data_IF_399236672808
#
_entry.id   IF_399236672808
#
_cell.length_a   1.000
_cell.length_b   1.000
_cell.length_c   1.000
_cell.angle_alpha   90.00
_cell.angle_beta   90.00
_cell.angle_gamma   90.00
#
_symmetry.space_group_name_H-M   'P 1'
#
loop_
_entity.id
_entity.type
_entity.pdbx_description
1 polymer ?
#
# COMPACT_ATOMS: atom_id res chain seq x y z
N UNK A 1 -26.43 -5.10 10.80
CA UNK A 1 -25.55 -4.94 12.47
C UNK A 1 -26.23 -3.47 13.14
N UNK A 2 -26.13 -3.59 14.78
CA UNK A 2 -26.75 -2.77 15.47
C UNK A 2 -25.59 -1.86 15.18
N UNK A 3 -26.08 -0.25 15.66
CA UNK A 3 -25.09 1.07 15.68
C UNK A 3 -23.96 0.71 16.53
N UNK A 4 -24.56 -0.14 17.68
CA UNK A 4 -23.46 -0.38 19.08
C UNK A 4 -21.98 -1.40 18.44
N UNK A 5 -22.63 -2.43 17.48
CA UNK A 5 -22.06 -3.64 17.58
C UNK A 5 -21.03 -2.78 16.18
N UNK A 6 -21.47 -1.71 15.10
CA UNK A 6 -20.95 -1.30 14.20
C UNK A 6 -19.53 -0.57 14.95
N UNK A 7 -19.79 -0.08 15.93
CA UNK A 7 -18.97 1.16 16.58
C UNK A 7 -17.79 0.03 17.07
N UNK A 8 -18.05 -0.94 17.63
CA UNK A 8 -17.21 -2.20 18.31
C UNK A 8 -16.44 -2.18 17.41
N UNK A 9 -16.97 -3.13 15.80
CA UNK A 9 -16.06 -3.83 14.89
C UNK A 9 -15.56 -2.42 14.03
N UNK A 10 -15.66 -1.27 14.16
CA UNK A 10 -14.77 -0.03 13.92
C UNK A 10 -14.03 0.35 14.92
N UNK A 11 -13.98 0.06 16.23
CA UNK A 11 -13.01 0.18 16.60
C UNK A 11 -11.65 -0.93 16.74
N UNK A 12 -11.90 -2.20 16.85
CA UNK A 12 -11.27 -2.95 16.68
C UNK A 12 -10.40 -2.96 15.56
N UNK A 13 -11.06 -3.06 13.72
CA UNK A 13 -10.48 -2.77 12.98
C UNK A 13 -9.18 -1.31 12.85
N UNK A 14 -9.56 -0.64 13.49
CA UNK A 14 -8.95 0.82 13.31
C UNK A 14 -7.43 0.03 14.43
N UNK A 15 -7.35 -0.29 15.37
CA UNK A 15 -6.34 -1.11 16.64
C UNK A 15 -5.76 -2.24 15.35
N UNK A 16 -6.67 -2.96 14.94
CA UNK A 16 -6.08 -4.16 13.73
C UNK A 16 -4.86 -2.97 13.01
N UNK A 17 -5.73 -1.91 12.07
CA UNK A 17 -4.46 -1.13 11.17
C UNK A 17 -3.64 -1.05 11.70
N UNK A 18 -3.73 0.20 13.18
CA UNK A 18 -2.60 1.02 13.68
C UNK A 18 -1.96 -0.47 13.98
N UNK A 19 -1.74 -1.79 14.27
CA UNK A 19 -1.13 -2.92 14.23
C UNK A 19 -0.09 -3.42 13.03
N UNK A 20 -1.27 -3.27 12.00
CA UNK A 20 -0.22 -3.42 11.00
C UNK A 20 0.62 -2.27 10.45
N UNK A 21 0.30 -1.38 10.61
CA UNK A 21 1.25 -0.16 10.01
C UNK A 21 2.90 -0.68 10.43
N UNK A 22 3.88 -0.24 9.91
CA UNK A 22 5.11 0.10 9.92
C UNK A 22 5.55 1.17 11.01
N UNK A 23 6.55 1.53 12.17
CA UNK A 23 6.73 2.25 13.53
C UNK A 23 6.96 3.13 12.70
N UNK A 24 7.16 4.32 13.55
CA UNK A 24 7.80 5.59 12.96
C UNK A 24 9.07 5.39 12.72
N UNK A 25 9.74 4.84 13.71
CA UNK A 25 10.96 4.52 13.40
C UNK A 25 11.62 4.01 12.40
N UNK A 26 10.96 2.58 11.60
CA UNK A 26 10.66 2.06 10.79
C UNK A 26 10.78 2.93 9.47
N UNK A 27 9.44 3.91 9.12
CA UNK A 27 9.11 4.99 8.59
C UNK A 27 10.42 5.73 8.18
N UNK A 28 11.08 6.27 9.27
CA UNK A 28 12.19 7.06 9.22
C UNK A 28 13.74 6.68 8.76
N UNK A 29 13.96 5.20 9.61
CA UNK A 29 14.76 4.66 9.01
C UNK A 29 14.97 4.30 8.09
N UNK A 30 13.70 4.17 6.56
CA UNK A 30 13.37 4.16 5.25
C UNK A 30 13.75 5.11 4.80
N UNK A 31 13.72 6.67 5.47
CA UNK A 31 13.23 8.18 4.67
C UNK A 31 15.03 8.02 4.54
N UNK A 32 15.75 7.64 5.45
CA UNK A 32 17.27 8.55 6.16
C UNK A 32 17.60 6.94 5.01
N UNK A 33 17.31 6.20 4.96
CA UNK A 33 18.42 5.10 4.05
C UNK A 33 17.83 5.52 2.32
N UNK A 34 16.74 6.10 1.97
CA UNK A 34 16.71 6.40 0.24
C UNK A 34 17.24 7.52 0.24
N UNK A 35 17.32 8.81 1.20
CA UNK A 35 17.71 9.87 0.72
C UNK A 35 19.64 9.61 0.71
N UNK A 36 20.14 9.12 1.79
CA UNK A 36 21.23 8.47 1.49
C UNK A 36 21.92 7.81 -0.02
N UNK A 37 20.77 7.16 -0.27
CA UNK A 37 21.06 6.98 -1.63
C UNK A 37 20.86 8.21 -2.99
N UNK A 38 20.05 9.25 -2.59
CA UNK A 38 19.46 10.01 -3.25
C UNK A 38 20.76 10.86 -3.55
N UNK A 39 21.45 11.33 -2.56
CA UNK A 39 22.58 12.35 -2.05
C UNK A 39 23.43 11.41 -2.81
N UNK A 40 23.89 10.39 -2.81
CA UNK A 40 24.66 9.36 -3.42
C UNK A 40 24.74 9.28 -4.80
N UNK A 41 23.53 9.00 -5.42
CA UNK A 41 23.21 8.88 -7.11
C UNK A 41 23.57 10.66 -7.40
N UNK A 42 23.52 11.78 -6.92
CA UNK A 42 23.07 13.47 -6.81
C UNK A 42 24.41 13.65 -6.52
N UNK A 43 25.65 13.39 -6.15
CA UNK A 43 26.97 13.50 -5.59
C UNK A 43 27.64 14.82 -6.69
N UNK A 44 28.05 15.82 -6.67
CA UNK A 44 28.76 16.64 -7.66
C UNK A 44 30.07 15.53 -7.84
N UNK A 45 30.55 15.62 -9.62
CA UNK A 45 31.39 14.87 -9.54
C UNK A 45 31.35 13.19 -10.50
N UNK A 46 29.17 12.88 -10.09
CA UNK A 46 28.80 11.67 -10.57
C UNK A 46 28.64 11.95 -11.83
N UNK A 47 28.72 10.46 -12.71
CA UNK A 47 28.54 10.65 -14.28
C UNK A 47 27.00 11.42 -14.10
N UNK A 48 25.84 10.55 -13.49
CA UNK A 48 24.48 11.32 -13.14
C UNK A 48 24.26 12.92 -13.04
N UNK A 49 25.33 13.37 -11.87
CA UNK A 49 24.88 14.58 -11.79
C UNK A 49 24.42 15.69 -12.52
N UNK A 50 24.78 15.84 -13.94
CA UNK A 50 24.11 16.88 -15.21
C UNK A 50 23.18 16.03 -15.11
N UNK A 51 22.10 15.23 -15.13
CA UNK A 51 20.96 15.02 -15.43
C UNK A 51 20.01 15.08 -13.58
N UNK A 52 20.32 15.45 -12.74
CA UNK A 52 20.07 15.86 -11.98
C UNK A 52 18.79 14.69 -10.89
N UNK A 53 19.80 13.71 -10.75
CA UNK A 53 19.06 12.17 -10.22
C UNK A 53 18.60 12.64 -9.04
N UNK A 54 17.06 12.08 -8.76
CA UNK A 54 16.15 12.27 -7.60
C UNK A 54 15.21 11.15 -7.25
N UNK A 55 15.56 10.70 -6.20
CA UNK A 55 14.91 9.25 -5.51
C UNK A 55 13.74 10.19 -4.78
N UNK A 56 12.63 9.11 -5.71
CA UNK A 56 11.31 8.99 -4.86
C UNK A 56 10.46 8.59 -4.92
N UNK A 57 9.28 8.03 -3.34
CA UNK A 57 8.91 6.92 -3.37
C UNK A 57 7.68 6.90 -3.78
N UNK A 58 7.26 5.58 -4.13
CA UNK A 58 6.17 5.57 -5.06
C UNK A 58 5.47 4.46 -4.03
N UNK A 59 4.40 3.32 -4.66
CA UNK A 59 3.68 1.88 -4.18
C UNK A 59 2.89 2.46 -2.88
N UNK A 60 3.65 1.34 -1.95
CA UNK A 60 2.68 1.22 -0.69
C UNK A 60 3.38 2.11 0.33
N UNK A 61 4.24 2.58 0.02
CA UNK A 61 5.01 3.40 0.63
C UNK A 61 4.23 4.93 0.52
N UNK A 62 4.22 5.57 -0.71
CA UNK A 62 3.55 6.68 -0.49
C UNK A 62 2.67 6.83 -0.82
N UNK A 63 1.51 5.79 -1.23
CA UNK A 63 0.11 5.56 -0.85
C UNK A 63 -0.20 5.45 0.84
N UNK A 64 0.37 5.38 1.77
CA UNK A 64 0.28 5.11 3.17
C UNK A 64 -0.74 4.14 3.31
N UNK A 65 -0.26 2.81 2.88
CA UNK A 65 -0.63 1.61 2.74
C UNK A 65 0.48 0.38 2.85
N UNK A 66 1.22 0.91 3.21
CA UNK A 66 2.32 -0.50 3.97
C UNK A 66 1.79 -0.83 4.85
N UNK A 67 2.36 -2.36 5.06
CA UNK A 67 2.27 -3.04 6.13
C UNK A 67 3.13 -3.71 6.67
N UNK A 68 3.60 -4.49 7.92
CA UNK A 68 4.52 -4.68 8.08
C UNK A 68 4.39 -6.40 7.66
N UNK A 69 5.10 -7.12 7.43
CA UNK A 69 5.11 -8.34 6.74
C UNK A 69 4.74 -9.56 7.99
N UNK A 70 4.27 -10.81 7.33
CA UNK A 70 3.84 -11.59 8.59
C UNK A 70 5.06 -12.21 9.28
N UNK A 71 5.88 -12.65 8.86
CA UNK A 71 6.93 -13.22 9.98
C UNK A 71 8.03 -11.24 9.96
N UNK A 72 8.11 -11.54 11.27
CA UNK A 72 9.43 -10.28 11.83
C UNK A 72 10.21 -9.99 11.00
N UNK A 73 11.23 -10.93 11.12
CA UNK A 73 12.19 -11.12 9.97
C UNK A 73 12.07 -11.32 8.40
N UNK A 74 10.88 -11.12 8.09
CA UNK A 74 10.63 -10.71 6.46
C UNK A 74 10.99 -9.20 6.44
N UNK A 75 11.62 -8.79 4.81
CA UNK A 75 11.76 -7.67 4.81
C UNK A 75 10.70 -6.14 3.94
N UNK A 76 10.32 -5.09 4.85
CA UNK A 76 9.30 -4.26 4.23
C UNK A 76 9.60 -3.82 3.13
N UNK A 77 9.00 -4.13 1.92
CA UNK A 77 8.99 -3.55 0.06
C UNK A 77 9.15 -1.91 0.26
N UNK A 78 10.14 -1.37 -0.25
CA UNK A 78 10.35 0.29 -0.60
C UNK A 78 10.42 0.34 -1.92
N UNK A 79 9.19 0.53 -2.98
CA UNK A 79 9.39 1.34 -4.27
C UNK A 79 10.13 2.58 -4.27
N UNK A 80 10.87 2.72 -5.07
CA UNK A 80 11.70 4.07 -5.41
C UNK A 80 11.77 4.21 -6.70
N UNK A 81 11.61 5.60 -7.05
CA UNK A 81 11.74 5.94 -8.22
C UNK A 81 13.16 6.67 -8.28
N UNK A 82 14.36 6.19 -9.63
CA UNK A 82 15.41 7.14 -9.94
C UNK A 82 14.72 7.63 -10.65
N UNK A 83 14.93 8.85 -10.59
CA UNK A 83 14.31 10.15 -11.67
C UNK A 83 15.76 10.79 -12.60
N UNK A 84 15.88 10.69 -13.54
CA UNK A 84 16.61 11.66 -14.49
C UNK A 84 16.02 12.73 -15.03
N UNK A 85 16.42 13.78 -14.74
CA UNK A 85 15.74 15.50 -15.98
C UNK A 85 17.15 15.00 -16.98
N UNK A 86 16.12 13.99 -18.22
CA UNK A 86 16.63 13.44 -19.72
C UNK A 86 17.75 13.04 -19.60
N UNK A 87 18.70 12.79 -20.43
CA UNK A 87 19.50 11.82 -20.72
C UNK A 87 20.51 12.12 -21.91
N UNK A 88 21.66 11.17 -22.47
CA UNK A 88 22.50 11.22 -23.44
C UNK A 88 21.39 11.14 -24.38
N UNK A 89 21.81 11.65 -25.83
CA UNK A 89 21.42 11.41 -27.07
C UNK A 89 21.06 10.37 -27.29
N UNK A 90 22.94 9.43 -27.28
CA UNK A 90 22.85 7.94 -27.25
C UNK A 90 22.27 7.09 -26.85
N UNK A 91 21.79 7.21 -25.33
CA UNK A 91 21.71 6.20 -24.18
C UNK A 91 20.40 5.75 -24.00
N UNK A 92 20.13 4.35 -24.30
CA UNK A 92 19.29 3.65 -24.15
C UNK A 92 18.06 2.87 -23.36
N UNK A 93 17.41 2.59 -23.05
CA UNK A 93 17.26 1.61 -21.85
C UNK A 93 18.42 1.01 -20.72
N UNK A 94 18.96 0.50 -21.64
CA UNK A 94 20.47 -0.25 -21.47
C UNK A 94 21.63 0.54 -20.47
N UNK A 95 21.55 1.18 -21.07
CA UNK A 95 22.57 2.56 -20.81
C UNK A 95 21.96 3.38 -19.64
N UNK A 96 20.87 3.69 -19.44
CA UNK A 96 20.42 4.29 -18.26
C UNK A 96 20.25 3.74 -16.86
N UNK A 97 19.99 1.81 -17.20
CA UNK A 97 19.81 1.39 -16.44
C UNK A 97 21.43 0.86 -15.59
N UNK A 98 22.26 0.37 -16.35
CA UNK A 98 23.52 0.42 -16.27
C UNK A 98 23.91 1.61 -15.52
N UNK A 99 23.94 3.27 -16.14
CA UNK A 99 24.62 4.17 -15.17
C UNK A 99 23.93 4.71 -13.58
N UNK A 100 22.81 4.09 -13.44
CA UNK A 100 22.37 3.66 -12.26
C UNK A 100 22.92 2.89 -11.99
N UNK A 101 22.94 1.60 -11.66
CA UNK A 101 23.43 0.76 -11.76
C UNK A 101 25.25 0.42 -10.76
N UNK A 102 25.84 1.17 -12.15
CA UNK A 102 27.17 1.07 -11.74
C UNK A 102 27.48 2.41 -10.56
N UNK A 103 26.49 3.37 -11.11
CA UNK A 103 27.03 4.47 -10.03
C UNK A 103 26.43 4.20 -8.34
N UNK A 104 25.01 3.12 -8.10
CA UNK A 104 25.30 2.55 -7.20
C UNK A 104 26.68 1.53 -6.51
N UNK A 105 27.32 0.82 -7.52
CA UNK A 105 28.48 -0.44 -6.71
C UNK A 105 29.47 0.61 -7.28
N UNK A 106 30.21 2.08 -7.63
CA UNK A 106 31.09 2.47 -7.12
C UNK A 106 30.91 3.12 -5.23
N UNK A 107 29.82 2.95 -4.73
CA UNK A 107 29.50 2.77 -3.16
C UNK A 107 29.82 1.73 -2.60
N UNK A 108 30.90 1.21 -1.92
CA UNK A 108 31.43 0.17 -1.28
C UNK A 108 30.03 -1.13 -0.56
N UNK A 109 29.19 -0.09 0.57
CA UNK A 109 27.63 -0.65 0.72
C UNK A 109 26.90 -1.03 -0.07
N UNK A 110 26.66 -0.19 -0.71
CA UNK A 110 25.39 -0.49 -1.88
C UNK A 110 25.96 -1.67 -3.07
N UNK A 111 26.77 -1.64 -3.43
CA UNK A 111 27.59 -2.79 -3.87
C UNK A 111 27.03 -4.13 -3.26
N UNK A 112 27.55 -4.14 -1.84
CA UNK A 112 27.35 -5.60 -1.09
C UNK A 112 26.10 -5.52 -0.68
N UNK A 113 25.02 -4.80 -0.69
CA UNK A 113 23.77 -4.93 -0.50
C UNK A 113 22.55 -5.10 -1.97
N UNK A 114 23.23 -5.14 -3.11
CA UNK A 114 22.85 -5.43 -4.29
C UNK A 114 22.32 -6.92 -4.21
N UNK A 115 20.67 -6.88 -4.10
CA UNK A 115 20.63 -8.44 -4.32
C UNK A 115 20.98 -9.35 -5.55
N UNK A 116 21.50 -8.65 -6.43
CA UNK A 116 21.76 -8.86 -8.14
C UNK A 116 22.70 -7.56 -8.67
N UNK A 117 23.62 -8.40 -8.92
CA UNK A 117 25.00 -7.39 -9.61
C UNK A 117 24.69 -6.79 -10.86
N UNK A 118 23.61 -7.78 -11.83
CA UNK A 118 23.01 -7.22 -13.27
C UNK A 118 21.71 -6.60 -12.85
N UNK A 119 20.94 -6.77 -11.39
CA UNK A 119 19.79 -5.79 -11.05
C UNK A 119 18.39 -6.45 -11.70
N UNK A 120 17.41 -6.29 -11.18
CA UNK A 120 16.63 -7.08 -11.59
C UNK A 120 15.77 -6.42 -13.12
N UNK A 121 14.28 -6.96 -13.03
CA UNK A 121 13.77 -6.62 -14.67
C UNK A 121 14.10 -4.76 -15.00
N UNK A 122 13.09 -4.26 -14.31
CA UNK A 122 13.56 -3.29 -14.20
C UNK A 122 13.91 -2.36 -12.59
N UNK A 123 14.20 -2.99 -11.66
CA UNK A 123 14.58 -1.78 -10.60
C UNK A 123 16.21 -2.66 -10.44
N UNK A 124 16.71 -1.81 -9.35
CA UNK A 124 17.93 -2.26 -8.37
C UNK A 124 17.46 -2.49 -6.95
N UNK A 125 17.74 -3.07 -6.50
CA UNK A 125 17.82 -3.93 -5.34
C UNK A 125 18.40 -4.07 -4.51
N UNK A 126 18.24 -3.10 -3.15
CA UNK A 126 19.25 -3.52 -2.04
C UNK A 126 19.07 -4.06 -1.35
N UNK A 127 19.26 -4.69 -0.25
CA UNK A 127 18.78 -5.48 0.93
C UNK A 127 19.26 -4.48 2.06
N UNK A 128 18.50 -4.08 2.98
CA UNK A 128 19.24 -3.68 3.75
C UNK A 128 18.35 -4.77 5.40
N UNK A 129 18.34 -6.04 5.33
CA UNK A 129 17.77 -7.03 5.80
C UNK A 129 18.94 -7.15 6.94
N UNK A 130 20.09 -6.81 7.08
CA UNK A 130 21.23 -7.22 8.29
C UNK A 130 21.18 -5.83 9.06
N UNK A 131 20.49 -4.62 8.91
CA UNK A 131 20.57 -3.58 9.44
C UNK A 131 18.83 -3.28 10.17
N UNK A 132 18.11 -3.30 8.87
CA UNK A 132 17.00 -2.41 8.89
C UNK A 132 15.46 -3.12 8.56
N UNK A 133 15.60 -4.80 8.34
CA UNK A 133 14.67 -5.44 7.94
C UNK A 133 13.31 -4.81 6.36
N UNK A 134 14.24 -4.24 5.25
CA UNK A 134 13.66 -3.88 4.50
C UNK A 134 14.50 -3.86 2.96
N UNK A 135 13.74 -4.40 1.87
CA UNK A 135 14.08 -3.87 0.48
C UNK A 135 13.75 -2.71 0.19
N UNK A 136 15.13 -1.82 -1.02
CA UNK A 136 14.79 -0.73 -1.55
C UNK A 136 14.89 -0.77 -3.02
N UNK A 137 14.19 -0.81 -3.56
CA UNK A 137 13.46 -1.12 -5.34
C UNK A 137 13.72 0.23 -6.19
N UNK A 138 14.95 0.98 -6.82
CA UNK A 138 15.48 1.66 -6.80
C UNK A 138 15.26 1.66 -8.56
N UNK A 139 13.48 1.94 -9.38
CA UNK A 139 13.24 2.02 -10.77
C UNK A 139 14.09 3.35 -11.44
N UNK A 140 14.93 3.22 -12.32
CA UNK A 140 15.77 4.01 -13.08
C UNK A 140 14.64 4.29 -14.39
N UNK A 141 14.42 5.71 -13.95
CA UNK A 141 13.98 6.37 -15.08
C UNK A 141 13.76 7.78 -14.92
N UNK A 142 13.26 8.69 -16.51
CA UNK A 142 13.34 9.75 -17.07
C UNK A 142 12.45 10.33 -17.08
N UNK A 143 12.03 11.55 -16.63
CA UNK A 143 10.91 12.44 -16.45
C UNK A 143 11.38 14.18 -17.46
N UNK A 144 10.13 14.67 -17.42
CA UNK A 144 10.16 16.29 -17.81
C UNK A 144 10.96 16.59 -16.96
N UNK A 145 11.71 17.57 -17.26
CA UNK A 145 12.44 18.85 -16.59
C UNK A 145 11.58 19.54 -15.33
N UNK A 146 10.59 19.66 -15.86
CA UNK A 146 10.01 20.66 -14.90
C UNK A 146 8.55 19.44 -14.04
N UNK A 147 9.22 18.56 -14.20
CA UNK A 147 8.05 17.15 -13.53
C UNK A 147 8.56 17.39 -11.72
N UNK A 148 9.06 17.70 -11.34
CA UNK A 148 9.15 18.08 -9.41
C UNK A 148 8.63 19.33 -9.42
N UNK A 149 8.19 20.63 -10.20
CA UNK A 149 7.68 21.84 -10.40
C UNK A 149 5.93 20.83 -10.06
N UNK A 150 5.68 20.12 -11.17
CA UNK A 150 4.33 19.73 -11.28
C UNK A 150 3.82 18.57 -10.42
N UNK A 151 4.99 17.96 -10.12
CA UNK A 151 4.47 16.94 -8.88
C UNK A 151 3.72 18.01 -7.49
N UNK A 152 4.72 18.94 -7.01
CA UNK A 152 4.40 19.61 -6.00
C UNK A 152 3.05 20.42 -6.39
N UNK A 153 2.97 20.56 -7.76
CA UNK A 153 1.44 21.45 -7.93
C UNK A 153 0.67 20.75 -7.70
N UNK A 154 0.58 18.79 -8.37
CA UNK A 154 -0.29 18.26 -8.40
C UNK A 154 -0.87 17.95 -7.28
N UNK A 155 -0.30 17.86 -6.19
CA UNK A 155 -0.43 17.31 -4.81
C UNK A 155 -0.35 18.70 -3.72
N UNK A 156 -0.31 19.83 -4.08
CA UNK A 156 -0.52 21.52 -3.37
C UNK A 156 -2.16 21.63 -3.72
N UNK A 157 -2.13 21.56 -5.16
CA UNK A 157 -3.68 22.34 -5.93
C UNK A 157 -4.66 21.43 -6.28
N UNK A 158 -5.56 21.63 -5.87
CA UNK A 158 -7.31 21.14 -5.99
C UNK A 158 -7.46 21.08 -7.51
N UNK A 159 -7.60 22.28 -7.89
CA UNK A 159 -7.37 21.37 -9.49
C UNK A 159 -7.43 20.41 -10.01
N UNK A 160 -7.70 20.06 -11.27
CA UNK A 160 -7.91 18.72 -12.34
C UNK A 160 -6.60 19.04 -12.59
N UNK A 161 -5.40 18.67 -12.29
CA UNK A 161 -4.08 18.89 -13.16
C UNK A 161 -4.23 17.51 -13.83
N UNK A 162 -3.44 17.81 -15.46
CA UNK A 162 -3.27 16.38 -16.03
C UNK A 162 -1.94 15.39 -15.51
N UNK A 163 -2.55 14.24 -15.62
CA UNK A 163 -1.76 13.42 -14.30
C UNK A 163 -0.86 12.99 -15.28
N UNK A 164 -1.33 12.85 -16.78
CA UNK A 164 -0.27 12.71 -17.79
C UNK A 164 0.91 13.35 -17.98
N UNK A 165 1.13 14.97 -17.17
CA UNK A 165 2.38 15.48 -17.02
C UNK A 165 3.21 14.89 -16.13
N UNK A 166 2.54 13.74 -15.28
CA UNK A 166 3.08 13.05 -14.11
C UNK A 166 3.97 11.89 -14.71
N UNK A 167 4.05 11.82 -16.00
CA UNK A 167 3.89 10.49 -16.40
C UNK A 167 5.85 10.37 -16.40
N UNK A 168 6.56 9.34 -16.12
CA UNK A 168 7.69 9.19 -16.26
C UNK A 168 7.87 7.76 -17.25
N UNK A 169 9.53 7.60 -17.98
CA UNK A 169 9.59 6.72 -18.48
C UNK A 169 10.89 5.83 -18.11
N UNK A 170 10.43 4.39 -18.52
CA UNK A 170 11.30 3.56 -17.33
C UNK A 170 12.16 2.20 -18.08
N UNK A 171 13.17 1.84 -17.42
CA UNK A 171 13.80 0.63 -17.65
C UNK A 171 13.03 -0.83 -18.32
N UNK A 172 12.95 -1.69 -18.86
CA UNK A 172 12.46 -2.98 -19.01
C UNK A 172 13.82 -3.60 -19.83
N UNK A 173 14.17 -4.53 -19.12
CA UNK A 173 15.06 -5.42 -19.79
C UNK A 173 14.26 -6.18 -20.29
N UNK A 174 13.01 -7.11 -20.62
CA UNK A 174 12.30 -7.65 -21.04
C UNK A 174 12.02 -6.50 -22.49
N UNK A 175 11.99 -5.97 -22.45
CA UNK A 175 11.84 -4.72 -24.05
C UNK A 175 12.54 -5.43 -24.65
N UNK A 176 11.91 -5.62 -26.01
CA UNK A 176 12.33 -5.47 -27.28
C UNK A 176 13.21 -4.56 -28.04
N UNK A 177 13.05 -3.60 -27.18
CA UNK A 177 13.68 -2.31 -28.09
C UNK A 177 15.13 -1.68 -27.03
N UNK A 178 15.07 -2.38 -25.59
CA UNK A 178 15.77 -2.27 -24.30
C UNK A 178 17.41 -1.80 -25.02
N UNK A 179 18.12 -1.98 -25.49
CA UNK A 179 19.48 -2.04 -25.73
C UNK A 179 19.63 -0.66 -27.20
N UNK A 180 18.78 -0.75 -28.02
CA UNK A 180 18.57 -0.03 -29.19
C UNK A 180 17.72 1.23 -29.32
N UNK A 181 16.64 1.30 -28.11
CA UNK A 181 16.13 2.79 -29.09
C UNK A 181 16.10 3.47 -28.36
N UNK A 182 16.90 4.78 -28.57
CA UNK A 182 17.04 6.28 -27.85
C UNK A 182 16.01 7.09 -27.76
N UNK A 183 15.08 6.54 -28.45
CA UNK A 183 14.21 7.94 -28.20
C UNK A 183 13.18 7.49 -27.37
N UNK A 184 13.15 8.50 -26.07
CA UNK A 184 12.62 7.99 -25.13
C UNK A 184 11.04 8.15 -25.25
N UNK A 185 10.49 8.95 -26.12
CA UNK A 185 8.81 8.85 -26.42
C UNK A 185 8.60 7.23 -26.79
N UNK A 186 9.54 6.40 -26.72
CA UNK A 186 8.91 5.02 -27.49
C UNK A 186 9.74 4.00 -25.99
N UNK A 187 9.92 5.32 -25.03
CA UNK A 187 10.06 4.16 -24.08
C UNK A 187 8.83 3.62 -23.21
N UNK A 188 9.11 2.84 -22.22
CA UNK A 188 7.90 2.10 -21.70
C UNK A 188 7.30 3.16 -20.50
N UNK A 189 5.85 3.94 -20.76
CA UNK A 189 5.05 5.13 -19.98
C UNK A 189 5.12 3.97 -18.77
N UNK A 190 5.65 4.52 -17.63
CA UNK A 190 4.24 4.49 -15.95
C UNK A 190 4.38 5.90 -15.60
N UNK A 191 2.90 5.84 -15.12
CA UNK A 191 2.90 6.98 -13.81
C UNK A 191 2.62 6.73 -12.62
N UNK A 192 3.41 6.44 -11.43
CA UNK A 192 3.27 6.08 -10.48
C UNK A 192 2.41 7.20 -9.60
N UNK A 193 3.07 8.46 -10.12
CA UNK A 193 2.76 9.67 -8.81
C UNK A 193 1.09 10.36 -10.00
N UNK A 194 0.51 9.99 -10.74
CA UNK A 194 -0.66 10.08 -11.19
C UNK A 194 -1.26 9.47 -10.17
N UNK A 195 -1.30 8.17 -10.13
CA UNK A 195 -2.17 6.53 -10.03
C UNK A 195 -2.07 7.12 -8.36
N UNK A 196 -0.89 7.47 -7.64
CA UNK A 196 -1.12 8.14 -5.82
C UNK A 196 -1.99 9.39 -6.34
N UNK A 197 -2.18 10.81 -7.01
CA UNK A 197 -3.01 11.34 -7.12
C UNK A 197 -4.69 11.10 -7.12
N UNK A 198 -4.52 10.15 -8.09
CA UNK A 198 -5.94 9.72 -8.55
C UNK A 198 -6.45 8.74 -6.92
N UNK A 199 -5.90 7.87 -6.01
CA UNK A 199 -6.01 7.43 -5.16
C UNK A 199 -6.33 8.33 -3.90
N UNK A 200 -5.38 9.62 -3.76
CA UNK A 200 -5.39 10.46 -2.75
C UNK A 200 -6.82 11.07 -2.72
N UNK A 201 -7.70 11.73 -4.08
CA UNK A 201 -8.83 11.90 -4.89
C UNK A 201 -9.35 11.13 -4.47
N UNK A 202 -9.87 9.55 -4.33
CA UNK A 202 -10.28 8.72 -4.15
C UNK A 202 -10.62 8.27 -2.73
N UNK A 203 -9.63 8.60 -1.51
CA UNK A 203 -9.13 8.50 -0.19
C UNK A 203 -9.74 9.66 0.57
N UNK A 204 -9.63 10.95 0.36
CA UNK A 204 -10.64 11.90 1.11
C UNK A 204 -11.34 11.98 0.54
N UNK A 205 -12.25 11.96 1.97
CA UNK A 205 -13.83 12.15 2.03
C UNK A 205 -14.18 13.22 2.61
N UNK A 206 -13.58 14.38 3.33
CA UNK A 206 -13.95 15.47 3.92
C UNK A 206 -13.07 16.53 3.66
N UNK A 207 -13.67 17.73 3.32
CA UNK A 207 -12.80 19.00 3.10
C UNK A 207 -11.90 19.35 3.95
N UNK A 208 -12.28 18.85 5.20
CA UNK A 208 -10.96 19.33 6.73
C UNK A 208 -9.88 18.42 6.41
N UNK A 209 -10.18 16.69 6.25
CA UNK A 209 -9.13 16.02 5.59
C UNK A 209 -8.03 16.79 4.51
N UNK A 210 -8.84 17.10 3.96
CA UNK A 210 -8.34 17.76 2.61
C UNK A 210 -7.15 19.25 2.63
N UNK A 211 -7.54 19.80 3.59
CA UNK A 211 -7.03 21.34 3.82
C UNK A 211 -5.81 20.64 4.46
N UNK A 212 -5.79 19.60 5.42
CA UNK A 212 -4.66 19.31 6.12
C UNK A 212 -3.76 18.55 5.60
N UNK A 213 -4.01 18.13 4.21
CA UNK A 213 -3.16 17.05 3.21
C UNK A 213 -2.37 18.09 2.64
N UNK A 214 -2.90 19.50 1.98
CA UNK A 214 -2.15 20.40 1.06
C UNK A 214 -1.41 21.31 1.80
N UNK A 215 -0.93 20.84 3.55
CA UNK A 215 -0.26 22.20 4.19
C UNK A 215 1.36 21.31 3.84
N UNK A 216 1.41 20.13 2.86
CA UNK A 216 2.52 19.10 2.98
C UNK A 216 3.08 20.29 2.39
N UNK A 217 4.63 20.41 2.00
CA UNK A 217 5.34 20.96 0.71
C UNK A 217 6.10 19.94 -0.06
N UNK A 218 6.20 19.02 0.54
CA UNK A 218 6.61 17.64 -0.14
C UNK A 218 5.59 16.71 -0.58
N UNK A 219 5.36 15.93 -2.05
CA UNK A 219 4.58 15.27 -2.25
C UNK A 219 5.41 13.54 -1.41
N UNK A 220 6.50 13.72 -1.03
CA UNK A 220 6.28 12.70 0.34
C UNK A 220 6.64 12.96 1.27
N UNK A 221 5.30 12.59 2.06
CA UNK A 221 4.68 12.73 3.11
C UNK A 221 5.15 12.49 4.19
N UNK A 222 5.58 13.11 5.16
CA UNK A 222 5.95 12.62 6.85
C UNK A 222 5.25 11.76 7.23
N UNK A 223 5.39 10.39 8.08
CA UNK A 223 4.64 9.92 8.99
C UNK A 223 3.53 10.24 9.06
N UNK A 224 2.67 9.62 8.67
CA UNK A 224 0.90 9.83 9.14
C UNK A 224 0.64 8.49 10.35
N UNK A 225 0.36 8.96 11.48
CA UNK A 225 -0.44 8.33 12.86
C UNK A 225 -1.67 7.82 12.37
N UNK A 226 -2.03 8.51 11.63
CA UNK A 226 -3.80 8.80 11.37
C UNK A 226 -3.94 8.62 10.03
N UNK A 227 -5.00 7.52 9.51
CA UNK A 227 -4.86 6.89 7.99
C UNK A 227 -6.19 7.40 7.86
N UNK A 228 -6.92 7.38 6.36
CA UNK A 228 -8.06 7.73 6.03
C UNK A 228 -8.80 5.85 6.09
N UNK A 229 -10.11 6.17 6.10
CA UNK A 229 -11.03 4.93 5.80
C UNK A 229 -10.25 3.72 4.55
N UNK A 230 -9.99 4.63 3.17
CA UNK A 230 -9.46 3.66 2.29
C UNK A 230 -8.61 3.32 2.58
N UNK A 231 -7.19 4.04 3.32
CA UNK A 231 -5.67 3.46 3.48
C UNK A 231 -6.34 1.98 4.27
N UNK A 232 -6.63 2.50 5.40
CA UNK A 232 -6.87 0.89 7.04
C UNK A 232 -7.63 -0.13 5.83
N UNK A 233 -8.47 0.17 4.85
CA UNK A 233 -9.08 -1.00 4.42
C UNK A 233 -8.34 -1.67 3.19
N UNK A 234 -7.56 -0.88 3.07
CA UNK A 234 -6.39 -1.80 1.89
C UNK A 234 -5.31 -2.32 2.39
N UNK A 235 -5.34 -1.84 3.88
CA UNK A 235 -3.94 -2.37 4.34
C UNK A 235 -4.93 -3.88 4.92
N UNK A 236 -6.04 -3.78 5.34
CA UNK A 236 -6.62 -5.21 6.18
C UNK A 236 -6.87 -6.02 4.64
N UNK A 237 -7.43 -5.96 3.43
CA UNK A 237 -7.23 -6.32 2.55
C UNK A 237 -5.79 -7.15 1.85
N UNK A 238 -4.92 -5.93 1.92
CA UNK A 238 -3.45 -6.55 1.68
C UNK A 238 -3.00 -7.83 2.71
N UNK A 239 -2.80 -7.51 4.24
CA UNK A 239 -3.23 -8.85 5.13
C UNK A 239 -3.42 -10.01 5.04
N UNK A 240 -4.95 -9.68 4.61
CA UNK A 240 -6.15 -10.84 4.22
C UNK A 240 -5.57 -12.01 3.47
N UNK A 241 -4.93 -11.27 2.29
CA UNK A 241 -4.11 -11.76 0.68
C UNK A 241 -3.40 -12.52 1.61
N UNK A 242 -1.99 -12.11 2.42
CA UNK A 242 -0.78 -12.50 2.71
C UNK A 242 -1.13 -13.62 3.66
N UNK A 243 -2.27 -13.41 4.46
CA UNK A 243 -2.26 -14.61 5.51
C UNK A 243 -2.82 -15.82 4.36
N UNK A 244 -3.71 -16.12 3.78
CA UNK A 244 -3.97 -16.88 3.05
C UNK A 244 -3.43 -17.33 2.28
N UNK A 245 -2.29 -16.75 1.90
CA UNK A 245 -1.01 -17.13 0.66
C UNK A 245 0.18 -17.09 1.41
N UNK A 246 0.06 -17.71 3.01
CA UNK A 246 1.22 -17.78 3.90
C UNK A 246 1.00 -19.53 4.09
N UNK A 247 0.26 -20.44 3.57
CA UNK A 247 -0.04 -21.88 3.77
C UNK A 247 1.16 -22.47 2.37
N UNK A 248 1.59 -23.49 2.47
CA UNK A 248 2.31 -24.06 1.19
C UNK A 248 1.47 -24.97 0.29
N UNK A 249 0.10 -24.10 0.49
CA UNK A 249 -1.33 -25.24 -0.33
C UNK A 249 -0.75 -24.26 -1.41
N UNK A 250 -0.26 -22.69 -1.51
CA UNK A 250 -0.66 -22.13 -2.70
C UNK A 250 0.84 -21.58 -2.98
N UNK A 251 0.95 -21.55 -4.27
CA UNK A 251 2.10 -21.29 -4.96
C UNK A 251 1.97 -19.54 -5.02
N UNK A 252 2.72 -19.06 -3.52
CA UNK A 252 2.69 -17.65 -3.27
C UNK A 252 3.07 -17.02 -4.43
N UNK A 253 3.72 -17.39 -5.55
CA UNK A 253 4.34 -16.23 -6.26
C UNK A 253 2.62 -15.86 -7.39
N UNK A 254 1.47 -16.81 -7.39
CA UNK A 254 0.43 -16.21 -7.92
C UNK A 254 -0.40 -15.42 -7.46
N UNK A 255 -0.14 -15.10 -5.77
CA UNK A 255 -1.28 -14.59 -5.17
C UNK A 255 -1.01 -13.16 -5.60
N UNK A 256 -2.77 -12.44 -5.71
CA UNK A 256 -3.52 -11.20 -6.08
C UNK A 256 -2.43 -10.03 -5.73
N UNK A 257 -2.15 -9.27 -6.51
CA UNK A 257 -1.02 -8.25 -6.67
C UNK A 257 -1.59 -7.16 -5.94
N UNK A 258 -0.98 -6.47 -5.11
CA UNK A 258 -1.39 -5.41 -4.46
C UNK A 258 -1.70 -4.42 -5.22
N UNK A 259 -1.56 -4.24 -6.02
CA UNK A 259 -1.96 -2.68 -7.30
C UNK A 259 -3.33 -3.40 -7.89
N UNK A 260 -3.63 -4.43 -7.77
CA UNK A 260 -5.03 -5.25 -8.24
C UNK A 260 -6.21 -4.49 -7.04
N UNK A 261 -5.52 -5.04 -5.56
CA UNK A 261 -6.70 -4.98 -4.61
C UNK A 261 -6.65 -3.36 -3.87
N UNK A 262 -5.41 -2.51 -4.27
CA UNK A 262 -5.60 -1.22 -3.95
C UNK A 262 -6.44 -0.13 -5.16
N UNK A 263 -6.82 -0.70 -6.83
CA UNK A 263 -6.91 -0.16 -7.77
C UNK A 263 -9.10 -0.25 -7.50
N UNK A 264 -9.52 -1.83 -7.14
CA UNK A 264 -10.26 -2.27 -6.89
C UNK A 264 -11.02 -1.58 -5.67
N UNK A 265 -10.41 -1.71 -4.56
CA UNK A 265 -10.88 -1.19 -3.34
C UNK A 265 -11.06 0.15 -3.30
N UNK A 266 -10.14 0.96 -4.69
CA UNK A 266 -10.81 2.46 -4.39
C UNK A 266 -11.23 2.81 -5.59
N UNK A 267 -12.17 1.89 -6.15
CA UNK A 267 -13.47 2.40 -6.97
C UNK A 267 -14.29 2.23 -6.65
N UNK A 268 -14.43 0.95 -5.37
CA UNK A 268 -15.66 0.53 -4.48
C UNK A 268 -16.33 1.34 -3.35
N UNK A 269 -14.64 2.40 -3.40
CA UNK A 269 -15.05 3.23 -1.79
C UNK A 269 -15.91 4.47 -2.42
N UNK A 270 -17.19 4.28 -1.38
CA UNK A 270 -18.44 5.10 -1.39
C UNK A 270 -18.11 6.86 -0.56
N UNK A 271 -16.59 7.05 -0.23
CA UNK A 271 -17.05 7.82 0.77
C UNK A 271 -16.93 7.69 2.46
N UNK A 272 -16.94 6.57 2.89
CA UNK A 272 -17.56 6.26 4.14
C UNK A 272 -16.70 7.33 5.45
N UNK A 273 -17.18 7.42 6.25
CA UNK A 273 -16.34 8.13 7.08
C UNK A 273 -15.61 7.19 8.13
N UNK A 274 -15.67 6.18 8.25
CA UNK A 274 -15.64 5.00 9.44
C UNK A 274 -15.38 3.83 9.04
N UNK A 275 -14.24 2.72 9.25
CA UNK A 275 -13.66 1.79 8.71
C UNK A 275 -14.48 0.61 8.25
N UNK A 276 -15.70 0.14 9.71
CA UNK A 276 -16.41 -0.87 9.19
C UNK A 276 -17.13 -0.45 8.14
N UNK A 277 -17.99 0.58 7.68
CA UNK A 277 -18.57 1.31 6.84
C UNK A 277 -17.74 0.56 5.31
N UNK A 278 -17.15 1.23 5.34
CA UNK A 278 -15.65 1.68 4.24
C UNK A 278 -15.71 0.01 4.04
N UNK A 279 -14.96 -1.08 4.98
CA UNK A 279 -14.76 -2.27 4.69
C UNK A 279 -16.22 -3.25 4.11
N UNK A 280 -16.96 -3.20 4.75
CA UNK A 280 -18.43 -3.67 4.16
C UNK A 280 -18.72 -3.44 3.03
N UNK A 281 -19.07 -1.91 2.55
CA UNK A 281 -19.09 -1.40 0.87
C UNK A 281 -18.08 -2.12 -0.01
N UNK A 282 -16.98 -1.93 0.37
CA UNK A 282 -15.96 -1.79 -0.22
C UNK A 282 -15.74 -3.45 -0.82
N UNK A 283 -15.59 -4.46 0.22
CA UNK A 283 -15.51 -5.87 0.03
C UNK A 283 -17.01 -6.50 -0.65
N UNK A 284 -17.91 -5.48 -0.44
CA UNK A 284 -19.38 -6.46 -1.12
C UNK A 284 -19.40 -5.68 -2.81
N UNK A 285 -18.19 -5.18 -3.31
CA UNK A 285 -18.40 -4.19 -4.36
C UNK A 285 -17.35 -4.75 -5.52
N UNK A 286 -16.35 -5.17 -4.59
CA UNK A 286 -14.94 -5.51 -5.49
C UNK A 286 -14.77 -6.20 -6.69
N UNK A 287 -16.14 -7.60 -6.24
CA UNK A 287 -16.08 -8.23 -7.65
C UNK A 287 -16.66 -7.54 -8.96
N UNK A 288 -17.18 -6.02 -9.08
CA UNK A 288 -18.35 -5.53 -9.78
C UNK A 288 -17.01 -4.87 -11.07
N UNK A 289 -15.86 -4.35 -10.37
CA UNK A 289 -15.42 -3.32 -10.43
C UNK A 289 -14.19 -4.08 -11.67
N UNK A 290 -14.16 -5.94 -11.97
CA UNK A 290 -13.23 -6.37 -12.85
C UNK A 290 -14.26 -6.82 -13.98
N UNK A 291 -13.80 -6.11 -14.91
CA UNK A 291 -14.11 -6.04 -16.46
C UNK A 291 -13.79 -7.02 -17.18
N UNK A 292 -14.76 -7.53 -18.23
CA UNK A 292 -14.02 -8.27 -19.15
C UNK A 292 -14.09 -7.52 -20.58
N UNK A 293 -12.89 -7.43 -21.18
CA UNK A 293 -13.06 -6.30 -22.05
C UNK A 293 -12.47 -7.45 -23.39
N UNK A 294 -12.38 -6.76 -24.79
CA UNK A 294 -11.33 -7.02 -25.74
C UNK A 294 -10.39 -6.89 -26.01
N UNK A 295 -9.18 -7.72 -25.62
CA UNK A 295 -7.73 -6.92 -25.83
C UNK A 295 -7.36 -6.44 -27.98
N UNK A 296 -7.05 -5.52 -27.46
CA UNK A 296 -7.19 -4.87 -29.03
C UNK A 296 -5.46 -5.38 -29.18
N UNK A 297 -4.73 -5.87 -28.46
CA UNK A 297 -3.51 -6.73 -28.54
C UNK A 297 -3.31 -8.13 -29.01
N UNK A 298 -4.31 -8.60 -28.25
CA UNK A 298 -4.29 -10.43 -28.58
C UNK A 298 -5.84 -10.52 -29.31
N UNK A 299 -6.64 -9.68 -29.52
CA UNK A 299 -7.73 -10.33 -30.10
C UNK A 299 -8.85 -11.04 -28.90
N UNK A 300 -8.60 -10.96 -27.80
CA UNK A 300 -9.25 -12.53 -27.22
C UNK A 300 -10.21 -10.95 -25.67
N UNK A 301 -11.31 -11.97 -24.96
CA UNK A 301 -11.81 -11.71 -24.06
C UNK A 301 -10.88 -12.01 -22.63
N UNK A 302 -10.36 -10.25 -22.35
CA UNK A 302 -9.94 -10.81 -21.03
C UNK A 302 -10.20 -10.09 -19.60
N UNK A 303 -9.98 -10.36 -18.62
CA UNK A 303 -10.29 -10.00 -17.35
C UNK A 303 -9.47 -8.63 -17.73
N UNK A 304 -10.19 -7.55 -17.18
CA UNK A 304 -9.61 -6.46 -17.09
C UNK A 304 -9.49 -5.39 -15.98
N UNK A 305 -8.52 -4.97 -15.29
CA UNK A 305 -8.33 -3.93 -13.88
C UNK A 305 -8.01 -3.25 -15.09
N UNK A 306 -8.45 -1.70 -15.48
CA UNK A 306 -7.94 -0.68 -16.23
C UNK A 306 -6.93 -0.13 -14.95
N UNK A 307 -5.90 0.53 -15.40
CA UNK A 307 -5.21 1.29 -14.96
C UNK A 307 -5.80 2.80 -15.10
N UNK A 308 -6.32 3.42 -13.81
CA UNK A 308 -7.41 4.80 -13.54
C UNK A 308 -6.55 6.17 -14.36
N UNK A 309 -4.82 5.99 -14.56
CA UNK A 309 -4.29 7.52 -15.38
C UNK A 309 -3.86 6.22 -16.31
N UNK A 310 -4.34 5.57 -16.87
CA UNK A 310 -3.78 4.81 -18.08
C UNK A 310 -4.71 3.65 -18.72
N UNK A 311 -5.90 3.98 -19.14
CA UNK A 311 -7.31 3.06 -19.29
C UNK A 311 -6.84 1.97 -19.91
N UNK A 312 -5.59 2.24 -21.61
CA UNK A 312 -4.99 1.00 -22.21
C UNK A 312 -3.86 -0.18 -20.83
N UNK A 313 -3.89 -0.10 -20.70
CA UNK A 313 -3.23 -0.94 -19.23
C UNK A 313 -4.29 -1.64 -18.48
N UNK A 314 -3.99 -2.38 -18.53
CA UNK A 314 -4.90 -4.04 -17.75
C UNK A 314 -3.79 -4.17 -16.47
N UNK A 315 -4.27 -4.33 -15.24
CA UNK A 315 -3.03 -4.50 -14.45
C UNK A 315 -3.44 -6.24 -14.27
N UNK A 316 -4.48 -7.00 -14.63
CA UNK A 316 -4.71 -8.05 -14.68
C UNK A 316 -4.04 -8.57 -15.92
N UNK A 317 -3.18 -8.24 -16.66
CA UNK A 317 -2.68 -8.96 -17.98
C UNK A 317 -1.96 -9.98 -18.10
N UNK A 318 -1.11 -10.41 -16.80
CA UNK A 318 -1.03 -11.78 -16.47
C UNK A 318 -1.91 -12.52 -16.33
N UNK A 319 -3.10 -12.69 -15.89
CA UNK A 319 -4.22 -14.16 -16.01
C UNK A 319 -4.07 -14.65 -16.91
N UNK A 320 -4.24 -13.73 -18.45
CA UNK A 320 -4.06 -14.70 -19.68
C UNK A 320 -2.85 -15.48 -19.86
N UNK A 321 -2.07 -15.13 -19.87
CA UNK A 321 -0.62 -16.14 -19.33
C UNK A 321 -0.80 -17.01 -18.61
N UNK A 322 -0.88 -16.51 -17.20
CA UNK A 322 -0.69 -17.73 -15.67
C UNK A 322 -2.63 -17.58 -15.73
N UNK A 323 -3.30 -18.51 -16.06
CA UNK A 323 -4.60 -19.18 -15.63
C UNK A 323 -4.78 -18.56 -13.67
N UNK A 324 -3.69 -19.40 -13.19
CA UNK A 324 -4.03 -19.64 -11.55
C UNK A 324 -3.87 -17.87 -11.04
N UNK A 325 -3.12 -17.32 -11.68
CA UNK A 325 -3.09 -15.81 -10.91
C UNK A 325 -4.86 -15.45 -11.00
N UNK A 326 -5.68 -16.02 -11.79
CA UNK A 326 -7.43 -15.01 -11.80
C UNK A 326 -7.81 -16.05 -11.12
N UNK A 327 -7.93 -17.11 -10.99
CA UNK A 327 -8.39 -18.43 -9.92
C UNK A 327 -8.01 -18.21 -8.67
N UNK A 328 -6.83 -17.55 -7.93
CA UNK A 328 -5.93 -17.64 -6.92
C UNK A 328 -7.13 -15.74 -6.47
N UNK A 329 -6.82 -15.14 -7.18
CA UNK A 329 -7.92 -13.90 -6.57
C UNK A 329 -9.37 -14.18 -6.77
N UNK A 330 -10.03 -15.09 -7.52
CA UNK A 330 -11.54 -15.50 -7.09
C UNK A 330 -11.44 -16.57 -6.07
N UNK A 331 -10.94 -17.21 -5.69
CA UNK A 331 -10.67 -17.61 -4.48
C UNK A 331 -10.00 -16.90 -3.60
N UNK A 332 -9.42 -16.47 -3.19
CA UNK A 332 -9.47 -15.08 -2.14
C UNK A 332 -10.75 -14.29 -2.00
N UNK A 333 -11.19 -13.66 -3.10
CA UNK A 333 -12.48 -12.72 -3.06
C UNK A 333 -13.29 -13.71 -2.43
N UNK A 334 -14.07 -15.09 -2.61
CA UNK A 334 -14.73 -15.80 -1.75
C UNK A 334 -14.61 -15.92 -0.58
N UNK A 335 -13.34 -16.50 -0.32
CA UNK A 335 -12.93 -16.01 1.55
C UNK A 335 -13.03 -14.89 1.96
N UNK A 336 -12.80 -14.09 1.06
CA UNK A 336 -13.02 -12.05 1.88
C UNK A 336 -14.50 -12.43 1.72
N UNK A 337 -15.37 -12.43 0.96
CA UNK A 337 -16.55 -12.16 1.50
C UNK A 337 -17.45 -13.33 2.21
N UNK A 338 -16.37 -14.53 2.47
CA UNK A 338 -17.35 -15.19 3.69
C UNK A 338 -16.97 -14.54 4.76
N UNK A 339 -15.79 -14.57 5.37
CA UNK A 339 -15.15 -13.79 6.36
C UNK A 339 -15.69 -12.33 6.79
N UNK A 340 -16.00 -11.57 5.72
CA UNK A 340 -17.01 -10.57 5.80
C UNK A 340 -18.45 -10.80 6.35
N UNK A 341 -19.11 -11.63 5.52
CA UNK A 341 -20.58 -12.65 6.30
C UNK A 341 -20.20 -12.79 7.84
N UNK A 342 -19.20 -13.32 8.16
CA UNK A 342 -19.00 -13.52 9.51
C UNK A 342 -18.85 -12.72 10.80
N UNK A 343 -18.53 -11.46 10.16
CA UNK A 343 -18.08 -10.09 10.53
C UNK A 343 -19.67 -9.75 10.73
N UNK A 344 -20.51 -9.50 9.63
CA UNK A 344 -21.85 -8.75 9.17
C UNK A 344 -22.72 -9.76 10.13
N UNK A 345 -22.76 -11.07 10.84
CA UNK A 345 -23.77 -11.64 11.81
C UNK A 345 -22.97 -12.04 12.49
N UNK A 346 -21.77 -11.79 12.89
CA UNK A 346 -21.13 -12.25 14.20
C UNK A 346 -21.93 -11.21 15.56
N UNK A 347 -23.04 -10.50 15.54
CA UNK A 347 -23.88 -9.59 16.62
C UNK A 347 -24.14 -10.39 17.51
N UNK A 348 -23.66 -10.20 19.17
CA UNK A 348 -24.15 -11.20 20.01
C UNK A 348 -23.37 -13.13 20.11
N UNK A 349 -22.38 -13.10 19.50
CA UNK A 349 -21.99 -14.34 19.45
C UNK A 349 -20.49 -14.19 20.43
N UNK A 350 -20.25 -13.18 20.68
CA UNK A 350 -18.77 -13.18 22.04
C UNK A 350 -17.70 -12.83 20.94
N UNK A 351 -16.93 -11.94 21.92
CA UNK A 351 -15.27 -11.44 21.67
C UNK A 351 -14.31 -12.52 21.20
N UNK A 352 -14.86 -13.88 22.17
CA UNK A 352 -14.00 -14.48 21.79
C UNK A 352 -13.95 -15.30 20.16
N UNK A 353 -15.23 -15.38 20.08
CA UNK A 353 -15.39 -15.78 18.65
C UNK A 353 -14.75 -15.05 17.67
N UNK A 354 -15.35 -13.42 17.59
CA UNK A 354 -14.58 -12.44 16.73
C UNK A 354 -12.88 -12.98 16.67
N UNK A 355 -12.81 -12.65 17.98
CA UNK A 355 -10.79 -12.90 18.12
C UNK A 355 -10.90 -14.43 17.37
N UNK A 356 -11.37 -15.41 17.09
CA UNK A 356 -11.13 -16.70 16.47
C UNK A 356 -10.76 -16.30 14.91
N UNK A 357 -11.92 -15.69 14.62
CA UNK A 357 -12.61 -15.39 13.43
C UNK A 357 -11.35 -14.52 13.03
N UNK A 358 -10.98 -13.28 13.46
CA UNK A 358 -9.98 -12.07 13.37
C UNK A 358 -9.04 -12.49 12.86
N UNK A 359 -8.72 -13.61 13.79
CA UNK A 359 -7.14 -14.61 14.52
C UNK A 359 -6.36 -15.75 12.72
N UNK A 360 -8.08 -15.76 12.29
CA UNK A 360 -7.76 -16.64 11.05
C UNK A 360 -7.96 -15.74 9.52
N UNK A 361 -8.61 -14.64 9.93
CA UNK A 361 -7.89 -13.83 8.47
C UNK A 361 -6.92 -12.83 8.71
N UNK A 362 -6.31 -12.17 9.62
CA UNK A 362 -4.96 -11.31 9.91
C UNK A 362 -4.21 -11.94 10.60
N UNK A 363 -4.08 -13.19 10.77
CA UNK A 363 -2.70 -13.88 12.16
C UNK A 363 -3.27 -13.44 13.08
N UNK A 364 -2.63 -14.63 13.70
CA UNK A 364 -2.93 -14.47 15.73
C UNK A 364 -2.23 -14.07 16.07
N UNK A 365 -0.98 -13.62 15.96
CA UNK A 365 0.22 -12.25 16.77
C UNK A 365 -0.88 -11.41 16.53
N UNK A 366 -0.88 -10.63 15.55
CA UNK A 366 -0.98 -9.33 15.60
C UNK A 366 -2.80 -8.75 16.48
N UNK A 367 -3.67 -10.15 15.74
CA UNK A 367 -5.21 -10.26 16.62
C UNK A 367 -4.97 -10.31 18.29
N UNK A 368 -4.63 -11.17 18.18
CA UNK A 368 -4.17 -11.13 20.16
C UNK A 368 -3.66 -10.08 20.61
N UNK A 369 -2.81 -9.03 19.95
CA UNK A 369 -2.01 -7.42 20.29
C UNK A 369 -3.34 -7.05 20.48
N UNK A 370 -3.93 -7.09 19.31
CA UNK A 370 -5.09 -5.98 18.56
C UNK A 370 -6.14 -6.42 19.82
N UNK A 371 -6.68 -7.17 20.12
CA UNK A 371 -7.90 -7.89 21.23
C UNK A 371 -7.48 -7.23 22.47
N UNK A 372 -6.21 -7.41 22.85
CA UNK A 372 -5.65 -7.18 24.23
C UNK A 372 -5.82 -5.39 24.14
N UNK A 373 -5.38 -4.72 23.20
CA UNK A 373 -4.99 -3.00 23.09
C UNK A 373 -6.38 -2.47 23.20
N UNK A 374 -7.70 -3.38 22.84
CA UNK A 374 -8.93 -3.18 22.54
C UNK A 374 -9.10 -3.19 24.16
N UNK A 375 -9.38 -4.43 24.69
CA UNK A 375 -9.59 -4.80 26.19
C UNK A 375 -9.29 -3.42 27.35
N UNK A 376 -7.87 -3.30 26.81
CA UNK A 376 -7.12 -2.24 27.81
C UNK A 376 -7.88 -0.74 27.33
N UNK A 377 -8.27 -0.32 26.29
CA UNK A 377 -8.85 0.65 25.88
C UNK A 377 -10.13 0.89 26.85
N UNK A 378 -10.80 -0.37 26.43
CA UNK A 378 -12.25 -0.41 27.34
C UNK A 378 -11.96 -0.57 28.58
N UNK A 379 -11.10 -1.05 29.32
CA UNK A 379 -10.57 -0.72 30.94
C UNK A 379 -10.85 0.75 31.43
N UNK A 380 -9.57 0.82 30.92
CA UNK A 380 -9.39 2.79 30.88
C UNK A 380 -10.51 3.52 30.88
N UNK A 381 -11.18 3.27 29.65
CA UNK A 381 -12.53 4.16 29.43
C UNK A 381 -13.50 3.25 31.02
N UNK A 382 -13.78 2.42 31.37
CA UNK A 382 -14.28 2.15 32.70
C UNK A 382 -14.10 2.91 33.85
N UNK A 383 -12.75 2.61 33.89
CA UNK A 383 -12.57 3.68 35.15
C UNK A 383 -12.54 4.73 35.55
N UNK A 384 -12.73 5.48 34.20
CA UNK A 384 -12.81 6.77 34.04
C UNK A 384 -14.40 7.50 34.11
N UNK A 385 -15.06 6.38 33.97
CA UNK A 385 -16.54 6.30 33.95
C UNK A 385 -17.36 6.52 32.63
N UNK A 386 -16.84 6.47 32.03
CA UNK A 386 -16.81 6.93 30.37
C UNK A 386 -17.20 5.75 29.83
N UNK A 387 -17.54 4.47 29.99
CA UNK A 387 -18.36 3.32 29.90
C UNK A 387 -18.87 2.67 30.52
N UNK A 388 -20.24 2.66 29.86
CA UNK A 388 -21.37 2.11 30.65
C UNK A 388 -22.26 1.09 29.84
N UNK A 389 -23.09 -0.03 30.21
CA UNK A 389 -23.30 -1.03 30.05
C UNK A 389 -24.66 -0.92 29.86
N UNK A 390 -25.26 -0.53 28.70
CA UNK A 390 -26.83 -0.52 27.81
C UNK A 390 -27.76 -1.39 28.92
N UNK A 391 -29.01 -0.97 29.44
CA UNK A 391 -29.99 -1.74 30.46
C UNK A 391 -30.31 -2.43 29.16
N UNK A 392 -30.59 -3.60 28.89
CA UNK A 392 -31.52 -4.96 28.62
C UNK A 392 -30.46 -5.56 27.49
N UNK A 393 -29.29 -4.95 27.33
CA UNK A 393 -28.49 -6.24 26.24
C UNK A 393 -27.20 -6.25 26.50
N UNK A 394 -26.59 -5.69 27.45
CA UNK A 394 -25.62 -5.96 28.11
C UNK A 394 -24.24 -5.38 27.36
N UNK A 395 -24.60 -4.49 25.79
CA UNK A 395 -23.63 -4.07 25.56
C UNK A 395 -22.81 -3.04 26.06
N UNK A 396 -21.33 -2.73 26.07
CA UNK A 396 -20.87 -1.39 26.57
C UNK A 396 -20.89 -0.05 25.46
N UNK A 397 -21.50 0.76 26.22
CA UNK A 397 -21.16 2.33 25.46
C UNK A 397 -20.82 3.40 26.19
N UNK A 398 -21.31 4.49 25.96
CA UNK A 398 -21.42 5.98 26.11
C UNK A 398 -22.61 5.53 27.26
N UNK A 399 -23.86 5.35 27.07
CA UNK A 399 -24.96 5.19 27.63
C UNK A 399 -25.26 3.99 28.41
N UNK A 400 -26.20 4.16 29.56
CA UNK A 400 -26.09 2.92 29.78
C UNK A 400 -26.06 3.08 31.70
N UNK A 401 -25.80 2.28 32.64
CA UNK A 401 -25.50 2.14 33.74
C UNK A 401 -24.06 2.08 33.95
N UNK A 402 -23.23 2.81 35.18
CA UNK A 402 -21.85 2.76 35.33
C UNK A 402 -21.56 1.15 35.67
N UNK A 403 -20.59 0.79 35.15
CA UNK A 403 -19.80 -0.27 35.23
C UNK A 403 -19.13 -0.51 36.23
N UNK A 404 -19.13 -1.21 37.49
CA UNK A 404 -18.48 -0.88 38.93
C UNK A 404 -16.67 -1.66 38.20
N UNK A 405 -15.67 -1.21 39.11
CA UNK A 405 -14.40 -1.52 39.12
C UNK A 405 -14.22 -2.88 39.06
N UNK A 406 -13.85 -3.50 38.70
CA UNK A 406 -13.38 -5.10 39.51
C UNK A 406 -12.37 -4.97 40.17
N UNK A 407 -12.51 -4.52 41.51
CA UNK A 407 -11.47 -5.11 42.40
C UNK A 407 -11.68 -5.84 42.87
N UNK A 408 -10.84 -7.23 42.32
CA UNK A 408 -11.01 -8.07 42.83
C UNK A 408 -9.66 -8.20 43.65
N UNK A 409 -10.03 -8.48 45.06
CA UNK A 409 -9.36 -8.60 46.57
C UNK A 409 -9.27 -9.93 46.89
N UNK A 410 -9.04 -10.99 45.80
CA UNK A 410 -9.03 -12.19 46.36
C UNK A 410 -8.27 -12.16 47.61
N UNK A 411 -8.42 -12.49 48.93
CA UNK A 411 -7.62 -13.13 49.82
C UNK A 411 -6.81 -14.34 49.31
N UNK A 412 -5.74 -14.86 49.39
CA UNK A 412 -5.31 -16.16 49.04
C UNK A 412 -5.84 -17.05 49.94
#
# INVERSE_FOLDING_TARGET
MTESYKKEINEILEILGENLDITENQYNAAVESYEAVGDWLSKEGSFLFPYSPRIIPQGSFMLGTIIKPICEDDDIDIDLVCKLNGKPAHWTQKHLKEAVGDRLKEHSVYKNMLESQDGGQRCWTLEYSDQANYHMDILPSIADKNFTVLLNEAFNNHQQLDTNKLAIRITDKENIFYSIMTETEWWLKSNPFGYAKWFFQRAIYSSKRMFALSESVDPVRPFQKEKMPLQRVVQLLKRHRDIMFSSDEYDSENKPISIIITTLASRAYDKGENIADAYINIVSRLRSYIETKLNPKTGQQERWVSNPVNEAENFADKWALVAQKEEYFYAWLDKLEEDLSAIKYGENKGLHILNESFSAQYGNQVVKRTFAEYGEKNRILREKGNRKMAIGTGLLGSVGKPIPNHNFEGNI
#
